data_IF_540652645498
#
_entry.id   IF_540652645498
#
_cell.length_a   1.000
_cell.length_b   1.000
_cell.length_c   1.000
_cell.angle_alpha   90.00
_cell.angle_beta   90.00
_cell.angle_gamma   90.00
#
_symmetry.space_group_name_H-M   'P 1'
#
loop_
_entity.id
_entity.type
_entity.pdbx_description
1 polymer ?
#
# COMPACT_ATOMS: atom_id res chain seq x y z
N UNK A 1 12.88 8.62 18.69
CA UNK A 1 13.06 8.90 18.03
C UNK A 1 12.53 8.38 17.62
N UNK A 2 12.63 8.30 17.11
CA UNK A 2 12.05 7.87 16.74
C UNK A 2 11.81 7.00 16.93
N UNK A 3 10.78 7.09 16.53
CA UNK A 3 10.47 5.85 16.22
C UNK A 3 10.09 5.24 15.73
N UNK A 4 10.61 5.44 14.17
CA UNK A 4 10.36 4.73 13.25
C UNK A 4 11.28 3.98 12.95
N UNK A 5 12.27 3.79 14.06
CA UNK A 5 13.81 2.73 13.85
C UNK A 5 12.86 1.61 14.15
N UNK A 6 11.54 1.41 14.75
CA UNK A 6 11.40 0.28 15.07
C UNK A 6 11.43 -0.42 14.13
N UNK A 7 11.21 -0.47 13.74
CA UNK A 7 10.96 -1.70 12.97
C UNK A 7 10.58 -1.66 12.40
N UNK A 8 11.61 -2.16 11.69
CA UNK A 8 11.00 -2.69 10.58
C UNK A 8 10.99 -3.77 10.53
N UNK A 9 10.83 -4.81 10.85
CA UNK A 9 10.57 -5.81 11.01
C UNK A 9 8.82 -5.44 11.75
N UNK A 10 8.48 -4.27 11.52
CA UNK A 10 7.64 -4.18 11.65
C UNK A 10 6.90 -3.51 10.19
N UNK A 11 7.47 -3.69 9.44
CA UNK A 11 6.51 -3.82 7.98
C UNK A 11 4.93 -4.79 8.05
N UNK A 12 4.27 -4.20 8.55
CA UNK A 12 3.24 -4.64 8.20
C UNK A 12 2.32 -4.79 7.49
N UNK A 13 0.56 -4.96 7.43
CA UNK A 13 -0.27 -4.57 6.62
C UNK A 13 -0.80 -3.01 6.47
N UNK A 14 0.03 -2.39 7.49
CA UNK A 14 -0.95 -1.04 7.77
C UNK A 14 0.59 -0.18 6.83
N UNK A 15 1.62 -0.94 7.09
CA UNK A 15 2.74 0.29 6.32
C UNK A 15 2.49 0.05 4.92
N UNK A 16 1.87 -0.88 4.05
CA UNK A 16 2.24 -1.26 2.62
C UNK A 16 0.89 -0.21 2.41
N UNK A 17 -0.10 -0.53 3.83
CA UNK A 17 -1.23 0.07 2.65
C UNK A 17 -1.22 1.74 2.72
N UNK A 18 -0.33 2.42 4.24
CA UNK A 18 -0.02 3.33 4.33
C UNK A 18 0.96 3.98 2.97
N UNK A 19 1.86 2.57 2.45
CA UNK A 19 2.52 3.25 1.40
C UNK A 19 2.03 3.70 0.24
N UNK A 20 1.02 2.78 -0.38
CA UNK A 20 0.36 3.01 -1.25
C UNK A 20 -0.89 4.83 -1.32
N UNK A 21 -1.08 4.77 0.27
CA UNK A 21 -1.66 5.91 0.36
C UNK A 21 -0.93 7.20 0.31
N UNK A 22 0.06 7.20 0.97
CA UNK A 22 1.19 7.97 0.89
C UNK A 22 1.35 8.43 -0.74
N UNK A 23 1.73 6.90 -1.83
CA UNK A 23 1.90 7.59 -3.23
C UNK A 23 0.99 7.95 -3.60
N UNK A 24 -0.35 7.86 -3.57
CA UNK A 24 -1.25 8.18 -4.08
C UNK A 24 -1.46 9.91 -3.94
N UNK A 25 -1.13 10.13 -2.62
CA UNK A 25 -0.95 11.93 -2.07
C UNK A 25 0.32 12.52 -2.76
N UNK A 26 1.27 11.64 -3.65
CA UNK A 26 2.41 12.33 -4.43
C UNK A 26 3.27 12.00 -3.78
N UNK A 27 3.67 11.65 -2.17
CA UNK A 27 4.60 11.77 -1.66
C UNK A 27 5.94 10.73 -2.17
N UNK A 28 7.52 10.67 -2.31
CA UNK A 28 7.74 10.56 -3.51
C UNK A 28 8.51 9.41 -2.78
N UNK A 29 9.23 8.06 -3.32
CA UNK A 29 9.50 6.75 -2.17
C UNK A 29 10.14 7.39 -1.24
N UNK A 30 11.77 7.95 -1.80
CA UNK A 30 12.56 8.93 -1.34
C UNK A 30 11.81 9.75 0.05
N UNK A 31 11.45 10.01 -0.41
CA UNK A 31 10.10 10.82 1.54
C UNK A 31 9.72 9.87 1.98
N UNK A 32 9.54 8.69 1.64
CA UNK A 32 8.18 7.73 2.22
C UNK A 32 9.74 7.16 3.02
N UNK A 33 10.78 7.13 2.52
CA UNK A 33 11.72 6.36 3.25
C UNK A 33 12.51 7.14 4.05
N UNK A 34 12.34 8.22 4.16
CA UNK A 34 12.71 9.26 5.06
C UNK A 34 11.76 8.89 6.49
N UNK A 35 10.30 9.23 5.93
CA UNK A 35 9.46 9.39 7.06
C UNK A 35 9.42 8.32 8.09
N UNK A 36 9.62 6.77 7.29
CA UNK A 36 10.09 5.79 8.24
C UNK A 36 10.75 4.78 8.14
N UNK A 37 12.26 6.03 8.17
CA UNK A 37 13.53 5.65 8.58
C UNK A 37 13.75 4.10 7.84
N UNK A 38 13.82 3.99 6.71
CA UNK A 38 14.46 2.77 5.60
C UNK A 38 15.16 3.21 4.89
N UNK A 39 15.91 2.01 4.29
CA UNK A 39 16.78 2.43 3.31
C UNK A 39 15.71 1.69 2.25
N UNK A 40 16.14 2.49 1.13
CA UNK A 40 15.36 2.36 -0.52
C UNK A 40 15.72 1.21 -0.82
N UNK A 41 16.10 0.03 -0.43
CA UNK A 41 15.69 -1.23 -1.35
C UNK A 41 14.59 -1.79 -0.63
N UNK A 42 14.24 -1.03 1.01
CA UNK A 42 12.81 -1.56 1.68
C UNK A 42 11.91 -1.07 0.80
N UNK A 43 12.26 -0.19 0.50
CA UNK A 43 10.68 0.49 -0.21
C UNK A 43 10.87 -0.36 -1.81
N UNK A 44 11.59 -0.67 -2.56
CA UNK A 44 11.38 -1.62 -3.93
C UNK A 44 11.17 -2.82 -2.96
N UNK A 45 11.31 -3.49 -2.33
CA UNK A 45 10.53 -4.74 -1.98
C UNK A 45 8.77 -4.11 -1.93
N UNK A 46 9.03 -3.67 -0.57
CA UNK A 46 7.10 -3.34 -0.72
C UNK A 46 6.85 -3.18 -1.85
N UNK A 47 7.14 -2.16 -2.73
CA UNK A 47 7.05 -2.24 -3.99
C UNK A 47 6.45 -3.59 -4.70
N UNK A 48 7.70 -4.32 -4.74
CA UNK A 48 7.23 -5.32 -5.46
C UNK A 48 6.24 -6.40 -4.46
N UNK A 49 6.22 -6.71 -3.37
CA UNK A 49 4.91 -7.42 -2.75
C UNK A 49 3.78 -7.04 -3.06
N UNK A 50 3.71 -5.48 -2.99
CA UNK A 50 2.48 -5.38 -3.33
C UNK A 50 2.06 -6.14 -4.84
N UNK A 51 2.69 -5.64 -5.81
CA UNK A 51 2.66 -5.70 -7.00
C UNK A 51 1.69 -7.12 -7.43
N UNK A 52 3.13 -7.93 -6.90
CA UNK A 52 3.18 -9.80 -7.19
C UNK A 52 2.11 -9.89 -5.99
N UNK A 53 1.18 -9.00 -5.51
CA UNK A 53 0.22 -9.62 -4.70
C UNK A 53 0.69 -10.54 -3.34
N UNK A 54 1.57 -10.36 -2.99
CA UNK A 54 2.19 -11.41 -1.65
C UNK A 54 1.63 -11.17 -0.66
N UNK A 55 1.07 -10.07 -0.47
CA UNK A 55 0.59 -9.47 0.55
C UNK A 55 -1.06 -10.02 0.63
N UNK A 56 -1.33 -10.25 -0.20
CA UNK A 56 -3.44 -10.59 0.14
C UNK A 56 -3.91 -9.56 -0.20
N UNK A 57 -4.29 -9.28 -1.22
CA UNK A 57 -5.04 -7.94 -0.96
C UNK A 57 -6.65 -8.45 -0.38
N UNK A 58 -6.93 -7.69 0.85
CA UNK A 58 -8.33 -8.18 1.40
C UNK A 58 -9.23 -7.27 1.01
N UNK A 59 -10.72 -6.90 1.34
CA UNK A 59 -11.98 -6.15 1.46
C UNK A 59 -11.16 -5.27 2.35
N UNK A 60 -10.90 -5.79 3.62
CA UNK A 60 -10.58 -4.76 4.82
C UNK A 60 -8.77 -3.47 3.97
N UNK A 61 -8.84 -4.33 3.24
CA UNK A 61 -7.48 -3.41 2.56
C UNK A 61 -8.27 -2.33 1.60
N UNK A 62 -8.94 -2.99 0.96
CA UNK A 62 -10.27 -1.88 -0.20
C UNK A 62 -10.48 -0.78 1.08
N UNK A 63 -11.23 -1.18 2.05
CA UNK A 63 -12.08 -0.18 2.80
C UNK A 63 -11.13 0.36 3.36
N UNK A 64 -9.66 0.58 3.89
CA UNK A 64 -8.80 1.15 4.29
C UNK A 64 -8.42 2.35 3.29
N UNK A 65 -8.35 1.67 2.14
CA UNK A 65 -7.75 2.59 1.07
C UNK A 65 -8.85 3.35 1.10
N UNK A 66 -10.09 2.93 0.73
CA UNK A 66 -10.84 3.63 -0.09
C UNK A 66 -11.68 4.55 0.97
N UNK A 67 -10.87 4.57 2.41
CA UNK A 67 -11.17 5.89 2.94
C UNK A 67 -10.41 6.58 3.81
N UNK A 68 -9.77 7.12 2.64
CA UNK A 68 -8.65 7.97 2.23
C UNK A 68 -8.51 8.62 1.13
N UNK A 69 -9.60 8.28 0.40
CA UNK A 69 -9.72 8.31 -0.70
C UNK A 69 -9.29 8.34 -1.54
N UNK A 70 -8.71 6.66 -1.79
CA UNK A 70 -7.72 6.50 -2.69
C UNK A 70 -8.95 5.69 -3.97
N UNK A 71 -8.44 6.46 -5.57
CA UNK A 71 -9.38 6.03 -6.28
C UNK A 71 -8.86 4.54 -6.84
N UNK A 72 -10.00 3.65 -7.41
CA UNK A 72 -9.81 2.34 -7.97
C UNK A 72 -8.57 2.37 -8.65
N UNK A 73 -8.37 3.23 -9.64
CA UNK A 73 -7.65 3.13 -10.75
C UNK A 73 -6.00 3.30 -9.93
N UNK A 74 -6.03 3.81 -9.24
CA UNK A 74 -4.68 3.57 -8.44
C UNK A 74 -4.58 2.72 -7.76
N UNK A 75 -5.39 1.90 -6.86
CA UNK A 75 -5.19 0.21 -6.65
C UNK A 75 -5.16 -0.53 -7.39
N UNK A 76 -5.89 -0.21 -8.58
CA UNK A 76 -5.57 -1.66 -9.85
C UNK A 76 -3.89 -1.25 -10.14
N UNK A 77 -3.74 -0.05 -10.48
CA UNK A 77 -2.36 0.14 -10.48
C UNK A 77 -1.35 -0.28 -10.01
N UNK A 78 -1.38 0.00 -8.60
CA UNK A 78 -0.53 -0.26 -7.55
C UNK A 78 -0.36 -2.22 -7.18
N UNK A 79 -1.98 -2.51 -7.19
CA UNK A 79 -1.76 -4.47 -6.97
C UNK A 79 -2.09 -4.98 -8.31
N UNK A 80 -2.00 -4.11 -8.88
CA UNK A 80 -2.19 -5.39 -10.43
C UNK A 80 -3.29 -6.10 -10.96
N UNK A 81 -4.24 -5.54 -10.19
CA UNK A 81 -5.48 -5.94 -10.36
C UNK A 81 -6.51 -4.68 -11.63
N UNK A 82 -7.18 -5.77 -12.46
CA UNK A 82 -7.82 -5.36 -13.26
C UNK A 82 -8.95 -4.80 -12.89
N UNK A 83 -9.49 -3.43 -12.82
CA UNK A 83 -10.59 -2.53 -12.68
C UNK A 83 -11.98 -3.43 -12.70
N UNK A 84 -12.11 -3.82 -13.41
CA UNK A 84 -13.37 -4.77 -13.25
C UNK A 84 -13.30 -6.04 -12.23
N UNK A 85 -12.41 -6.43 -12.18
CA UNK A 85 -12.19 -7.42 -10.86
C UNK A 85 -12.06 -6.91 -9.60
N UNK A 86 -11.51 -5.42 -9.29
CA UNK A 86 -11.97 -4.72 -8.38
C UNK A 86 -13.26 -4.06 -7.75
N UNK A 87 -13.70 -4.05 -9.26
CA UNK A 87 -15.51 -3.67 -9.01
C UNK A 87 -16.32 -4.96 -8.30
N UNK A 88 -16.02 -5.64 -9.13
CA UNK A 88 -16.66 -7.35 -8.88
C UNK A 88 -16.07 -7.86 -7.52
N UNK A 89 -14.83 -7.80 -7.14
CA UNK A 89 -14.95 -7.83 -5.55
C UNK A 89 -15.65 -6.73 -4.38
N UNK A 90 -15.77 -5.34 -4.89
CA UNK A 90 -16.62 -5.06 -4.00
C UNK A 90 -18.10 -5.16 -3.64
N UNK A 91 -18.50 -5.22 -4.92
CA UNK A 91 -19.98 -5.88 -4.79
C UNK A 91 -19.78 -7.37 -4.21
N UNK A 92 -19.00 -8.14 -4.71
CA UNK A 92 -18.99 -9.38 -3.33
C UNK A 92 -18.95 -9.64 -2.02
N UNK A 93 -18.42 -8.35 -1.42
CA UNK A 93 -17.77 -8.28 -0.52
C UNK A 93 -18.75 -7.45 0.39
N UNK A 94 -19.97 -6.71 -0.48
CA UNK A 94 -20.48 -5.62 0.40
C UNK A 94 -21.30 -6.17 2.01
#
# INVERSE_FOLDING_TARGET
MTQYTLPFNRLTRLDYRNFVILRYHGYSKRKICKMYNLAYFRILEVCEMIKENDYRFTYKDYKFLKSYNVSNTFICKMYHIDLMDLEFFEVMNR
#
